data_IF_520686677588
#
_entry.id   IF_520686677588
#
_cell.length_a   1.000
_cell.length_b   1.000
_cell.length_c   1.000
_cell.angle_alpha   90.00
_cell.angle_beta   90.00
_cell.angle_gamma   90.00
#
_symmetry.space_group_name_H-M   'P 1'
#
loop_
_entity.id
_entity.type
_entity.pdbx_description
1 polymer ?
#
# COMPACT_ATOMS: atom_id res chain seq x y z
N UNK A 1 38.97 27.53 -1.18
CA UNK A 1 39.50 26.07 -1.40
C UNK A 1 37.70 25.42 -1.18
N UNK A 2 37.14 25.19 -2.72
CA UNK A 2 35.74 24.05 -2.91
C UNK A 2 35.96 22.91 -2.40
N UNK A 3 35.26 22.68 -1.61
CA UNK A 3 35.32 21.05 -1.05
C UNK A 3 35.32 20.29 -2.30
N UNK A 4 35.90 19.09 -2.27
CA UNK A 4 35.39 17.95 -2.97
C UNK A 4 34.60 17.55 -2.67
N UNK A 5 33.33 17.40 -3.66
CA UNK A 5 32.07 16.51 -3.42
C UNK A 5 32.48 15.67 -3.96
N UNK A 6 33.24 14.95 -3.08
CA UNK A 6 33.55 13.54 -3.67
C UNK A 6 32.16 12.37 -2.73
N UNK A 7 31.84 11.42 -4.47
CA UNK A 7 30.30 10.89 -4.04
C UNK A 7 30.55 9.86 -3.17
N UNK A 8 29.78 9.47 -2.14
CA UNK A 8 29.97 8.42 -1.27
C UNK A 8 29.30 7.33 -2.12
N UNK A 9 29.46 5.88 -2.78
CA UNK A 9 29.18 5.16 -3.04
C UNK A 9 28.42 4.12 -2.29
N UNK A 10 26.75 3.67 -2.52
CA UNK A 10 26.07 3.86 -3.85
C UNK A 10 25.33 5.41 -4.13
N UNK A 11 25.26 5.79 -4.99
CA UNK A 11 24.68 7.01 -5.15
C UNK A 11 23.20 6.93 -5.49
N UNK A 12 22.56 8.03 -5.03
CA UNK A 12 21.13 7.92 -5.39
C UNK A 12 20.71 8.08 -6.89
N UNK A 13 19.62 7.98 -6.97
CA UNK A 13 19.15 8.07 -8.45
C UNK A 13 19.44 9.43 -8.89
N UNK A 14 19.03 10.63 -7.73
CA UNK A 14 19.18 11.83 -8.41
C UNK A 14 20.72 12.19 -8.45
N UNK A 15 21.44 11.96 -7.58
CA UNK A 15 23.36 12.21 -7.83
C UNK A 15 23.55 11.44 -8.93
N UNK A 16 23.40 10.42 -9.19
CA UNK A 16 23.82 9.60 -10.48
C UNK A 16 22.94 10.40 -11.70
N UNK A 17 21.60 10.58 -11.91
CA UNK A 17 21.35 11.92 -12.86
C UNK A 17 22.18 13.20 -13.10
N UNK A 18 22.27 13.90 -12.24
CA UNK A 18 23.00 15.14 -11.82
C UNK A 18 24.33 14.78 -12.28
N UNK A 19 25.31 13.39 -12.23
CA UNK A 19 26.20 13.39 -12.10
C UNK A 19 26.63 13.36 -13.94
N UNK A 20 25.82 12.17 -14.76
CA UNK A 20 25.23 12.20 -15.77
C UNK A 20 25.06 13.62 -16.42
N UNK A 21 24.10 14.44 -15.96
CA UNK A 21 24.25 15.80 -16.63
C UNK A 21 24.95 16.92 -16.88
N UNK A 22 25.64 16.54 -15.79
CA UNK A 22 26.85 17.20 -15.93
C UNK A 22 27.95 16.93 -16.77
N UNK A 23 28.00 15.44 -16.82
CA UNK A 23 29.68 14.76 -17.82
C UNK A 23 29.21 15.69 -19.02
N UNK A 24 27.46 14.83 -19.44
CA UNK A 24 27.53 15.59 -20.81
C UNK A 24 27.29 17.05 -21.23
N UNK A 25 27.09 17.95 -20.79
CA UNK A 25 27.30 19.33 -20.20
C UNK A 25 28.65 19.88 -20.83
N UNK A 26 29.34 19.06 -20.14
CA UNK A 26 30.70 19.54 -20.10
C UNK A 26 31.43 18.70 -21.09
N UNK A 27 31.11 17.83 -21.69
CA UNK A 27 31.85 17.09 -22.90
C UNK A 27 30.97 18.16 -23.71
N UNK A 28 30.05 18.24 -24.00
CA UNK A 28 29.28 19.36 -25.15
C UNK A 28 29.73 20.45 -25.05
N UNK A 29 30.03 21.36 -24.08
CA UNK A 29 31.10 22.47 -24.07
C UNK A 29 32.28 22.57 -24.21
N UNK A 30 32.98 21.29 -24.23
CA UNK A 30 34.52 20.83 -24.40
C UNK A 30 34.40 21.11 -26.08
N UNK A 31 33.67 19.86 -26.75
CA UNK A 31 33.18 19.58 -28.15
C UNK A 31 32.75 20.95 -29.06
N UNK A 32 31.79 21.94 -28.27
CA UNK A 32 31.99 23.47 -29.19
C UNK A 32 32.85 24.19 -28.99
N UNK A 33 33.64 24.38 -28.12
CA UNK A 33 34.99 25.04 -28.15
C UNK A 33 36.29 24.41 -28.78
N UNK A 34 36.43 23.18 -28.94
CA UNK A 34 37.30 22.18 -29.63
C UNK A 34 36.80 22.64 -31.32
N UNK A 35 35.50 22.67 -31.45
CA UNK A 35 34.88 22.90 -32.98
C UNK A 35 35.16 24.37 -33.34
N UNK A 36 34.98 25.52 -32.24
CA UNK A 36 34.92 26.70 -32.76
C UNK A 36 36.86 27.13 -32.90
N UNK A 37 37.56 26.67 -32.34
CA UNK A 37 38.75 26.36 -32.56
C UNK A 37 39.69 26.06 -33.44
N UNK A 38 38.70 25.05 -34.08
CA UNK A 38 38.90 24.22 -35.72
C UNK A 38 38.53 25.47 -36.80
N UNK A 39 37.59 25.70 -36.69
CA UNK A 39 36.73 26.39 -37.76
C UNK A 39 38.23 27.88 -37.57
N UNK A 40 38.54 28.61 -36.02
CA UNK A 40 39.13 29.80 -36.76
C UNK A 40 40.61 29.53 -36.61
N UNK A 41 41.12 28.63 -36.55
CA UNK A 41 42.26 27.71 -37.07
C UNK A 41 42.59 27.77 -38.62
N UNK A 42 41.23 26.98 -39.04
CA UNK A 42 41.43 26.46 -40.76
C UNK A 42 40.94 27.52 -41.22
N UNK A 43 40.78 29.26 -40.99
CA UNK A 43 41.43 30.66 -41.92
C UNK A 43 42.52 30.75 -41.17
N UNK A 44 43.20 30.20 -40.86
CA UNK A 44 44.18 31.24 -39.96
C UNK A 44 45.82 30.73 -39.90
N UNK A 45 45.54 29.16 -39.88
CA UNK A 45 46.68 28.40 -40.31
C UNK A 45 47.55 28.02 -41.27
N UNK A 46 48.53 28.71 -41.85
CA UNK A 46 48.67 28.25 -43.62
C UNK A 46 49.70 26.91 -43.83
N UNK A 47 50.06 26.42 -42.52
CA UNK A 47 50.27 25.07 -42.72
C UNK A 47 49.44 23.77 -42.32
N UNK A 48 47.89 24.37 -42.16
CA UNK A 48 47.23 23.03 -41.86
C UNK A 48 47.12 22.91 -41.01
N UNK A 49 45.97 22.61 -39.82
CA UNK A 49 45.65 22.53 -38.44
C UNK A 49 46.53 21.37 -37.76
N UNK A 50 46.75 20.29 -38.21
CA UNK A 50 47.53 18.92 -37.61
C UNK A 50 48.97 19.47 -37.18
N UNK A 51 49.63 20.60 -38.28
CA UNK A 51 50.81 20.78 -37.96
C UNK A 51 50.93 22.54 -37.02
N UNK A 52 50.14 23.12 -37.07
CA UNK A 52 49.63 24.39 -36.84
C UNK A 52 49.90 24.46 -34.87
N UNK A 53 51.09 24.90 -34.45
CA UNK A 53 51.25 24.85 -33.14
C UNK A 53 50.44 25.47 -31.78
N UNK A 54 49.97 26.92 -32.58
CA UNK A 54 49.03 27.98 -31.78
C UNK A 54 47.64 26.75 -31.62
N UNK A 55 47.22 26.05 -32.48
CA UNK A 55 46.19 24.68 -32.76
C UNK A 55 46.36 23.65 -31.49
N UNK A 56 47.12 23.18 -31.89
CA UNK A 56 47.89 22.02 -30.74
C UNK A 56 47.49 22.46 -29.18
N UNK A 57 48.39 23.34 -29.20
CA UNK A 57 48.70 24.24 -27.89
C UNK A 57 46.91 24.59 -26.80
N UNK A 58 46.60 25.16 -28.07
CA UNK A 58 44.85 25.71 -27.55
C UNK A 58 43.81 24.61 -27.14
N UNK A 59 44.24 23.46 -28.29
CA UNK A 59 43.36 22.46 -28.15
C UNK A 59 43.90 21.23 -26.53
N UNK A 60 45.52 21.52 -26.72
CA UNK A 60 45.40 21.23 -24.95
C UNK A 60 45.08 21.85 -23.83
N UNK A 61 45.02 23.02 -23.81
CA UNK A 61 44.37 24.11 -23.00
C UNK A 61 42.92 23.73 -22.72
N UNK A 62 42.51 23.49 -23.91
CA UNK A 62 40.89 23.09 -23.55
C UNK A 62 40.78 22.11 -23.16
N UNK A 63 41.41 20.87 -23.19
CA UNK A 63 41.35 19.69 -22.49
C UNK A 63 41.64 19.56 -21.69
N UNK A 64 42.81 20.74 -20.92
CA UNK A 64 43.16 20.71 -19.99
C UNK A 64 42.22 21.92 -18.68
N UNK A 65 41.83 22.43 -19.52
CA UNK A 65 40.51 23.07 -18.57
C UNK A 65 39.27 22.30 -18.40
N UNK A 66 38.68 21.67 -19.22
CA UNK A 66 38.04 20.82 -19.52
C UNK A 66 38.15 19.55 -18.23
N UNK A 67 39.08 19.05 -18.31
CA UNK A 67 39.61 17.95 -17.02
C UNK A 67 40.43 18.17 -15.65
N UNK A 68 40.60 19.56 -15.57
CA UNK A 68 41.28 20.01 -14.52
C UNK A 68 40.43 20.89 -13.59
N UNK A 69 39.31 21.74 -14.41
CA UNK A 69 39.07 22.86 -13.04
C UNK A 69 37.99 22.21 -12.28
N UNK A 70 38.54 22.99 -11.31
CA UNK A 70 37.37 22.38 -9.88
C UNK A 70 36.22 23.67 -9.84
N UNK A 71 34.88 23.22 -10.04
CA UNK A 71 34.05 23.84 -9.76
C UNK A 71 32.76 23.14 -9.95
N UNK A 72 31.58 23.58 -8.65
CA UNK A 72 30.64 22.63 -8.17
C UNK A 72 29.69 21.90 -9.24
N UNK A 73 29.76 23.24 -10.23
CA UNK A 73 28.64 22.34 -11.52
C UNK A 73 29.51 21.85 -12.36
N UNK A 74 30.35 21.56 -12.32
CA UNK A 74 31.34 20.44 -12.94
C UNK A 74 31.46 19.05 -12.77
N UNK A 75 31.78 17.86 -13.51
CA UNK A 75 31.84 16.77 -13.74
C UNK A 75 32.78 16.14 -12.52
N UNK A 76 34.62 17.17 -12.39
CA UNK A 76 35.38 17.21 -11.96
C UNK A 76 35.46 17.11 -10.56
N UNK A 77 34.22 18.15 -10.25
CA UNK A 77 34.08 18.16 -8.58
C UNK A 77 33.61 17.10 -7.76
N UNK A 78 33.03 15.62 -8.59
CA UNK A 78 32.39 14.75 -8.26
C UNK A 78 33.39 13.22 -8.01
N UNK A 79 35.00 14.40 -8.35
CA UNK A 79 36.18 12.99 -8.70
C UNK A 79 36.66 13.02 -7.41
N UNK A 80 37.82 12.10 -7.15
CA UNK A 80 38.46 12.21 -5.98
C UNK A 80 40.01 13.29 -6.77
N UNK A 81 40.42 13.53 -5.44
CA UNK A 81 41.73 15.31 -5.56
C UNK A 81 42.50 14.31 -6.80
N UNK A 82 42.90 13.12 -6.27
CA UNK A 82 43.56 12.22 -7.02
C UNK A 82 43.81 12.57 -8.41
N UNK A 83 42.53 12.53 -9.09
CA UNK A 83 42.05 12.43 -10.36
C UNK A 83 42.81 13.68 -10.80
N UNK A 84 42.50 14.93 -10.30
CA UNK A 84 42.88 16.20 -10.73
C UNK A 84 44.22 16.45 -10.94
N UNK A 85 44.41 15.93 -9.62
CA UNK A 85 46.06 15.86 -9.64
C UNK A 85 46.73 15.08 -10.50
N UNK A 86 46.49 14.35 -10.90
CA UNK A 86 46.99 13.29 -11.81
C UNK A 86 47.23 13.69 -13.23
N UNK A 87 46.18 14.23 -13.25
CA UNK A 87 45.85 15.14 -14.79
C UNK A 87 46.53 16.21 -15.66
N UNK A 88 46.58 17.34 -14.07
CA UNK A 88 47.13 18.15 -13.88
C UNK A 88 49.08 17.80 -14.55
N UNK A 89 49.37 17.20 -13.71
CA UNK A 89 50.96 16.36 -13.83
C UNK A 89 51.06 15.33 -15.37
N UNK A 90 49.98 14.70 -16.08
CA UNK A 90 49.96 14.78 -17.21
C UNK A 90 50.45 15.75 -17.97
N UNK A 91 49.41 16.77 -17.98
CA UNK A 91 49.37 18.25 -18.63
C UNK A 91 50.79 18.64 -18.79
N UNK A 92 51.49 18.86 -17.49
CA UNK A 92 52.71 19.34 -17.12
C UNK A 92 53.81 18.85 -17.75
N UNK A 93 53.81 17.34 -17.50
CA UNK A 93 54.63 16.48 -18.25
C UNK A 93 55.11 16.32 -20.06
N UNK A 94 53.71 17.16 -19.88
CA UNK A 94 53.51 17.24 -21.67
C UNK A 94 53.24 15.84 -22.19
N UNK A 95 52.06 14.81 -21.67
CA UNK A 95 52.07 13.95 -21.74
C UNK A 95 51.10 13.49 -23.15
N UNK A 96 50.95 12.71 -23.86
CA UNK A 96 49.88 12.62 -25.22
C UNK A 96 48.71 13.10 -25.20
N UNK A 97 47.74 13.24 -25.63
CA UNK A 97 46.35 13.14 -25.58
C UNK A 97 45.91 12.12 -25.30
N UNK A 98 46.02 11.26 -26.10
CA UNK A 98 45.58 10.15 -26.14
C UNK A 98 45.74 8.84 -24.65
N UNK A 99 47.17 9.37 -23.81
CA UNK A 99 47.52 8.92 -22.74
C UNK A 99 46.32 9.75 -21.36
N UNK A 100 46.05 10.62 -21.84
CA UNK A 100 45.28 11.46 -20.72
C UNK A 100 43.91 11.59 -20.63
N UNK A 101 43.52 10.99 -22.30
CA UNK A 101 41.64 10.74 -22.11
C UNK A 101 41.89 9.27 -22.31
N UNK A 102 42.97 8.62 -21.83
CA UNK A 102 42.92 6.98 -21.43
C UNK A 102 43.00 7.17 -19.67
N UNK A 103 43.55 8.25 -19.24
CA UNK A 103 43.34 8.09 -17.58
C UNK A 103 41.51 8.75 -17.48
N UNK A 104 41.16 9.39 -18.28
CA UNK A 104 39.53 10.30 -18.43
C UNK A 104 38.48 9.25 -18.19
N UNK A 105 38.88 8.04 -19.60
CA UNK A 105 38.14 7.04 -19.48
C UNK A 105 37.81 6.19 -18.62
N UNK A 106 39.13 5.74 -18.31
CA UNK A 106 39.10 4.67 -16.83
C UNK A 106 38.33 5.09 -16.10
N UNK A 107 38.47 6.85 -15.48
CA UNK A 107 38.10 7.25 -14.55
C UNK A 107 36.46 6.87 -14.67
N UNK A 108 36.19 7.87 -16.01
CA UNK A 108 34.36 7.52 -16.13
C UNK A 108 34.17 5.70 -15.85
N UNK A 109 34.71 5.01 -16.38
CA UNK A 109 34.56 3.64 -16.28
C UNK A 109 34.01 3.19 -14.97
N UNK A 110 35.00 3.50 -14.21
CA UNK A 110 35.01 3.37 -12.26
C UNK A 110 34.10 4.22 -11.71
N UNK A 111 33.80 5.06 -12.22
CA UNK A 111 31.91 6.05 -11.98
C UNK A 111 31.16 4.97 -11.81
N UNK A 112 31.07 4.51 -13.39
CA UNK A 112 29.85 3.74 -13.95
C UNK A 112 29.60 2.60 -12.98
N UNK A 113 31.21 1.78 -12.63
CA UNK A 113 31.14 0.35 -12.09
C UNK A 113 30.91 0.96 -10.70
N UNK A 114 30.93 1.74 -10.36
CA UNK A 114 30.56 2.11 -8.87
C UNK A 114 29.45 2.25 -8.33
N UNK A 115 28.92 3.01 -9.46
CA UNK A 115 27.17 3.57 -9.14
C UNK A 115 26.37 2.40 -9.59
N UNK A 116 26.88 1.01 -10.80
CA UNK A 116 25.72 0.10 -10.68
C UNK A 116 26.56 -0.83 -10.03
N UNK A 117 27.50 -1.28 -9.39
CA UNK A 117 27.64 -2.49 -8.63
C UNK A 117 28.09 -2.16 -7.43
N UNK A 118 27.94 -1.20 -6.51
CA UNK A 118 27.77 -0.92 -4.91
C UNK A 118 26.44 -1.30 -4.44
N UNK A 119 26.55 -2.02 -3.30
CA UNK A 119 25.49 -2.41 -2.36
C UNK A 119 25.05 -1.15 -1.72
N UNK A 120 23.79 -0.40 -1.34
CA UNK A 120 23.44 -0.22 -0.23
C UNK A 120 22.63 -0.68 1.17
N UNK A 121 22.47 -0.14 1.84
CA UNK A 121 22.00 -1.15 3.12
C UNK A 121 20.67 -1.48 2.98
N UNK A 122 19.67 -0.71 2.32
CA UNK A 122 18.53 -0.52 1.98
C UNK A 122 17.90 -1.13 0.46
N UNK A 123 18.81 -1.85 0.15
CA UNK A 123 18.94 -2.21 -1.50
C UNK A 123 17.61 -3.29 -1.21
N UNK A 124 16.85 -3.17 -2.18
CA UNK A 124 15.82 -4.50 -2.23
C UNK A 124 16.29 -5.69 -3.14
N UNK A 125 16.26 -7.15 -2.25
CA UNK A 125 16.49 -8.17 -3.02
C UNK A 125 16.55 -8.38 -4.53
N UNK A 126 15.77 -8.02 -5.38
CA UNK A 126 16.01 -7.79 -6.61
C UNK A 126 17.21 -6.51 -7.23
N UNK A 127 17.48 -5.62 -6.61
CA UNK A 127 18.38 -4.58 -7.15
C UNK A 127 19.75 -5.39 -6.70
N UNK A 128 19.33 -6.12 -5.40
CA UNK A 128 21.23 -6.59 -5.39
C UNK A 128 21.46 -7.93 -6.34
N UNK A 129 20.13 -8.65 -6.50
CA UNK A 129 20.97 -9.43 -7.69
C UNK A 129 21.33 -8.95 -9.08
N UNK A 130 20.25 -7.85 -9.68
CA UNK A 130 20.48 -6.95 -10.77
C UNK A 130 22.34 -6.48 -10.87
N UNK A 131 22.48 -6.10 -9.21
CA UNK A 131 23.87 -5.37 -8.92
C UNK A 131 24.57 -6.51 -9.52
N UNK A 132 24.68 -7.82 -8.23
CA UNK A 132 25.72 -8.67 -8.34
C UNK A 132 25.74 -9.13 -10.24
N UNK A 133 24.75 -9.64 -10.96
CA UNK A 133 25.14 -9.97 -12.24
C UNK A 133 25.86 -8.41 -12.96
N UNK A 134 25.32 -7.80 -12.80
CA UNK A 134 26.29 -6.56 -13.60
C UNK A 134 27.86 -6.55 -13.10
N UNK A 135 28.03 -6.92 -11.91
CA UNK A 135 29.85 -7.06 -11.49
C UNK A 135 29.85 -7.89 -11.90
N UNK A 136 29.17 -9.48 -12.43
CA UNK A 136 29.98 -10.53 -12.86
C UNK A 136 30.43 -10.17 -14.43
N UNK A 137 29.30 -10.03 -15.24
CA UNK A 137 29.17 -9.00 -16.26
C UNK A 137 30.47 -8.31 -17.02
N UNK A 138 30.94 -7.51 -15.59
CA UNK A 138 32.27 -6.79 -16.16
C UNK A 138 33.24 -7.31 -16.28
N UNK A 139 33.55 -8.85 -15.63
CA UNK A 139 34.46 -9.87 -15.52
C UNK A 139 34.51 -10.40 -16.46
N UNK A 140 33.56 -10.46 -18.07
CA UNK A 140 33.64 -10.69 -19.39
C UNK A 140 33.66 -9.95 -20.09
N UNK A 141 33.68 -10.22 -21.33
CA UNK A 141 33.52 -9.59 -22.55
C UNK A 141 32.99 -9.12 -23.03
N UNK A 142 31.93 -8.72 -22.23
CA UNK A 142 30.72 -8.13 -22.63
C UNK A 142 30.98 -6.51 -22.99
N UNK A 143 30.30 -6.00 -23.47
CA UNK A 143 30.45 -4.73 -23.75
C UNK A 143 29.76 -3.62 -22.80
N UNK A 144 30.22 -2.38 -22.30
CA UNK A 144 29.87 -1.65 -21.19
C UNK A 144 28.22 -1.10 -21.62
N UNK A 145 28.01 -1.16 -22.89
CA UNK A 145 26.88 -0.64 -23.42
C UNK A 145 25.79 -1.83 -23.11
N UNK A 146 26.18 -3.43 -23.22
CA UNK A 146 24.96 -4.13 -22.90
C UNK A 146 24.92 -4.14 -21.34
N UNK A 147 26.03 -3.92 -20.92
CA UNK A 147 25.59 -3.86 -19.18
C UNK A 147 24.75 -2.84 -18.68
N UNK A 148 25.08 -1.60 -19.39
CA UNK A 148 23.95 -0.50 -18.89
C UNK A 148 22.56 -0.54 -19.28
N UNK A 149 22.37 -1.50 -20.47
CA UNK A 149 21.12 -1.54 -21.30
C UNK A 149 20.34 -2.67 -20.00
N UNK A 150 21.64 -3.81 -19.92
CA UNK A 150 20.72 -4.58 -19.06
C UNK A 150 19.79 -4.39 -17.93
N UNK A 151 20.97 -3.52 -16.96
CA UNK A 151 20.67 -3.25 -15.88
C UNK A 151 19.23 -1.84 -15.99
N UNK A 152 19.39 -1.07 -17.12
CA UNK A 152 17.78 -0.04 -17.77
C UNK A 152 16.75 -1.21 -17.54
N UNK A 153 17.07 -2.13 -18.37
CA UNK A 153 15.83 -2.96 -18.19
C UNK A 153 15.39 -3.55 -17.21
N UNK A 154 15.92 -4.40 -16.43
CA UNK A 154 15.87 -4.77 -14.96
C UNK A 154 15.66 -3.77 -13.30
N UNK A 155 15.97 -2.55 -14.24
CA UNK A 155 14.83 -1.24 -13.43
C UNK A 155 13.50 -0.72 -14.03
N UNK A 156 13.43 -1.32 -15.48
CA UNK A 156 11.81 -0.83 -15.57
C UNK A 156 11.42 -2.17 -15.11
N UNK A 157 11.81 -3.25 -15.50
CA UNK A 157 10.82 -4.89 -15.12
C UNK A 157 9.83 -4.39 -13.69
N UNK A 158 11.11 -3.56 -12.89
CA UNK A 158 10.70 -3.39 -11.26
C UNK A 158 9.93 -2.42 -11.03
N UNK A 159 9.91 -1.78 -11.79
CA UNK A 159 9.11 -0.40 -12.13
C UNK A 159 7.42 -0.76 -12.35
N UNK A 160 7.79 -1.85 -13.69
CA UNK A 160 6.25 -2.21 -14.17
C UNK A 160 5.40 -3.52 -13.31
N UNK A 161 6.10 -3.37 -12.28
CA UNK A 161 5.37 -4.19 -11.24
C UNK A 161 4.74 -3.51 -10.16
N UNK A 162 4.94 -1.71 -10.03
CA UNK A 162 3.60 -1.07 -9.79
C UNK A 162 2.59 -0.51 -10.00
N UNK A 163 1.38 -0.69 -9.19
CA UNK A 163 0.60 0.61 -9.87
C UNK A 163 0.96 1.80 -10.01
N UNK A 164 0.20 2.24 -11.31
CA UNK A 164 0.05 4.00 -11.54
C UNK A 164 0.76 4.97 -10.42
N UNK A 165 -0.29 4.76 -9.20
CA UNK A 165 -0.06 5.60 -8.06
C UNK A 165 1.42 5.45 -7.29
N UNK A 166 1.90 4.37 -7.10
CA UNK A 166 3.10 3.66 -6.62
C UNK A 166 4.23 4.17 -7.80
N UNK A 167 4.02 3.67 -8.83
CA UNK A 167 4.92 4.28 -9.96
C UNK A 167 5.07 6.38 -9.62
N UNK A 168 4.19 6.74 -9.43
CA UNK A 168 4.64 8.37 -9.24
C UNK A 168 5.44 8.52 -7.89
N UNK A 169 4.57 7.85 -6.48
CA UNK A 169 5.48 7.50 -5.74
C UNK A 169 7.09 7.44 -5.81
N UNK A 170 7.75 6.31 -6.63
CA UNK A 170 8.35 5.91 -6.70
C UNK A 170 9.59 7.33 -7.28
N UNK A 171 8.91 7.59 -8.30
CA UNK A 171 9.67 8.92 -9.12
C UNK A 171 9.54 9.97 -7.72
N UNK A 172 8.75 10.53 -7.39
CA UNK A 172 9.49 11.65 -6.67
C UNK A 172 10.08 11.44 -5.34
N UNK A 173 10.31 10.09 -4.60
CA UNK A 173 11.39 9.42 -3.87
C UNK A 173 12.41 9.63 -4.91
N UNK A 174 12.44 9.24 -6.20
CA UNK A 174 13.94 9.37 -6.68
C UNK A 174 14.86 10.42 -7.15
N UNK A 175 13.94 11.57 -6.74
CA UNK A 175 14.14 12.67 -6.72
C UNK A 175 15.04 13.22 -5.46
N UNK A 176 14.94 12.41 -4.76
CA UNK A 176 15.92 12.73 -3.20
C UNK A 176 17.58 12.68 -3.54
N UNK A 177 18.23 13.60 -3.04
CA UNK A 177 19.75 13.34 -3.32
C UNK A 177 20.52 12.82 -1.83
N UNK A 178 19.67 12.82 -0.47
CA UNK A 178 20.36 12.25 0.62
C UNK A 178 19.29 11.36 1.31
N UNK A 179 19.77 10.63 2.29
CA UNK A 179 19.19 9.70 2.81
C UNK A 179 18.18 10.71 3.83
N UNK A 180 17.70 11.74 4.33
CA UNK A 180 17.51 12.28 5.23
C UNK A 180 16.01 12.98 4.41
N UNK A 181 16.46 13.10 2.84
CA UNK A 181 15.35 13.70 2.34
C UNK A 181 14.64 12.45 2.38
N UNK A 182 15.18 11.41 1.45
CA UNK A 182 14.25 9.37 1.53
C UNK A 182 13.54 9.70 2.46
N UNK A 183 13.89 9.56 4.16
CA UNK A 183 13.39 9.61 4.84
C UNK A 183 12.25 10.65 5.26
N UNK A 184 12.55 11.62 4.64
CA UNK A 184 11.14 12.71 5.29
C UNK A 184 10.27 12.62 4.14
N UNK A 185 10.33 12.00 2.96
CA UNK A 185 9.71 11.80 1.80
C UNK A 185 8.97 10.40 2.62
N UNK A 186 9.44 9.45 2.77
CA UNK A 186 8.94 7.94 3.27
C UNK A 186 7.59 8.08 4.44
N UNK A 187 8.20 9.20 4.90
CA UNK A 187 7.83 9.91 6.29
C UNK A 187 6.09 9.89 6.00
N UNK A 188 6.19 11.49 4.94
CA UNK A 188 5.38 11.92 4.88
C UNK A 188 4.07 11.33 4.02
N UNK A 189 4.59 10.30 3.09
CA UNK A 189 3.65 9.41 2.14
C UNK A 189 3.22 8.10 3.01
N UNK A 190 3.97 7.14 4.32
CA UNK A 190 3.66 6.67 4.50
C UNK A 190 2.31 7.00 6.33
N UNK A 191 2.37 8.37 6.35
CA UNK A 191 2.43 8.63 7.85
C UNK A 191 1.16 10.24 7.75
N UNK A 192 0.76 10.40 6.46
CA UNK A 192 0.19 11.63 6.08
C UNK A 192 -1.19 11.03 6.88
N UNK A 193 -2.11 11.97 7.53
CA UNK A 193 -3.78 11.94 8.47
C UNK A 193 -4.75 11.93 7.01
N UNK A 194 -5.38 10.49 6.67
CA UNK A 194 -6.34 10.95 6.18
C UNK A 194 -7.92 11.43 6.87
N UNK A 195 -8.56 12.32 6.10
CA UNK A 195 -9.92 12.43 6.26
C UNK A 195 -10.67 11.57 7.61
N UNK A 196 -10.19 9.92 6.57
CA UNK A 196 -11.16 8.84 6.71
C UNK A 196 -10.51 7.67 8.07
N UNK A 197 -9.52 8.02 8.10
CA UNK A 197 -8.57 7.73 9.39
C UNK A 197 -9.13 7.49 11.32
N UNK A 198 -9.19 6.19 11.39
CA UNK A 198 -9.66 5.86 12.70
C UNK A 198 -8.92 6.60 13.58
N UNK A 199 -9.38 6.25 14.91
CA UNK A 199 -8.31 6.42 16.11
C UNK A 199 -7.38 6.07 15.84
N UNK A 200 -7.72 4.11 15.28
CA UNK A 200 -6.56 3.55 15.78
C UNK A 200 -5.18 3.70 14.36
N UNK A 201 -5.98 4.37 13.28
CA UNK A 201 -5.30 4.34 12.15
C UNK A 201 -4.07 5.31 12.44
N UNK A 202 -4.76 6.30 13.63
CA UNK A 202 -3.66 7.57 13.93
C UNK A 202 -2.80 7.05 15.12
N UNK A 203 -3.04 6.23 15.67
CA UNK A 203 -2.16 5.77 16.51
C UNK A 203 -0.74 4.75 15.99
N UNK A 204 -1.45 4.31 14.73
CA UNK A 204 -0.15 3.44 13.89
C UNK A 204 0.28 4.38 13.39
N UNK A 205 -0.10 5.21 12.71
CA UNK A 205 0.64 6.28 11.76
C UNK A 205 1.40 7.12 12.77
N UNK A 206 1.62 7.45 14.06
CA UNK A 206 2.22 8.11 15.23
C UNK A 206 3.11 7.13 15.67
N UNK A 207 3.20 5.70 16.17
CA UNK A 207 4.15 4.52 15.62
C UNK A 207 5.12 4.45 14.37
N UNK A 208 4.70 4.60 13.23
CA UNK A 208 5.64 4.14 12.59
C UNK A 208 6.20 5.56 12.18
N UNK A 209 5.78 7.13 12.36
CA UNK A 209 6.57 8.31 12.41
C UNK A 209 8.09 7.99 13.37
N UNK A 210 7.81 7.87 14.54
CA UNK A 210 8.76 7.37 15.95
C UNK A 210 10.03 6.84 14.80
N UNK A 211 9.61 5.30 13.79
CA UNK A 211 10.85 4.56 13.33
C UNK A 211 11.19 5.22 12.33
N UNK A 212 10.51 6.59 11.54
CA UNK A 212 11.35 7.26 10.37
C UNK A 212 12.04 8.24 11.01
N UNK A 213 11.46 8.69 12.53
CA UNK A 213 12.24 9.85 13.00
C UNK A 213 13.49 9.57 13.83
N UNK A 214 13.58 8.36 13.99
CA UNK A 214 15.01 7.24 14.57
C UNK A 214 15.65 6.89 13.93
N UNK A 215 15.12 7.52 12.10
CA UNK A 215 16.39 6.89 11.10
C UNK A 215 16.47 5.15 11.10
N UNK A 216 15.22 4.24 11.50
CA UNK A 216 15.11 2.74 11.22
C UNK A 216 15.72 2.33 9.95
N UNK A 217 16.02 1.61 9.62
CA UNK A 217 16.36 1.40 8.26
C UNK A 217 14.92 1.23 7.47
N UNK A 218 15.02 1.17 6.19
CA UNK A 218 13.67 1.17 5.86
C UNK A 218 13.16 -0.12 5.32
N UNK A 219 14.20 -1.10 5.27
CA UNK A 219 13.98 -2.89 5.25
C UNK A 219 13.41 -3.57 6.26
N UNK A 220 13.30 -2.78 7.33
CA UNK A 220 13.09 -2.75 9.23
C UNK A 220 11.82 -2.18 9.46
N UNK A 221 11.39 -0.93 9.00
CA UNK A 221 10.31 -0.39 9.11
C UNK A 221 9.04 -1.07 8.24
N UNK A 222 9.52 -1.66 7.40
CA UNK A 222 8.11 -2.26 6.26
C UNK A 222 7.95 -3.75 6.90
N UNK A 223 8.26 -4.33 7.46
CA UNK A 223 7.70 -5.83 7.79
C UNK A 223 6.99 -5.11 9.29
N UNK A 224 7.49 -4.27 9.90
CA UNK A 224 6.52 -3.63 11.09
C UNK A 224 5.44 -2.92 10.55
N UNK A 225 5.59 -2.18 9.95
CA UNK A 225 3.93 -1.85 8.83
C UNK A 225 2.84 -2.56 8.55
N UNK A 226 3.23 -3.99 7.86
CA UNK A 226 2.81 -4.99 7.49
C UNK A 226 2.31 -6.07 8.13
N UNK A 227 2.68 -5.96 9.37
CA UNK A 227 2.32 -6.69 10.78
C UNK A 227 1.10 -5.78 11.04
N UNK A 228 1.64 -5.14 11.68
CA UNK A 228 0.45 -3.87 11.94
C UNK A 228 -0.94 -3.82 11.09
N UNK A 229 -0.82 -3.40 10.27
CA UNK A 229 -1.96 -3.63 8.95
C UNK A 229 -2.46 -5.01 9.16
N UNK A 230 -1.92 -6.29 9.38
CA UNK A 230 -2.26 -7.45 9.04
C UNK A 230 -3.79 -7.87 10.37
N UNK A 231 -2.76 -7.31 11.44
CA UNK A 231 -2.93 -7.49 12.61
C UNK A 231 -4.29 -6.24 13.10
N UNK A 232 -4.49 -4.92 12.53
CA UNK A 232 -5.57 -4.18 12.28
C UNK A 232 -6.62 -4.87 11.77
N UNK A 233 -6.52 -5.01 10.36
CA UNK A 233 -7.35 -6.08 9.49
C UNK A 233 -7.97 -7.25 10.11
N UNK A 234 -7.38 -8.16 10.78
CA UNK A 234 -7.92 -9.52 11.55
C UNK A 234 -8.49 -8.76 12.57
N UNK A 235 -8.43 -7.82 13.28
CA UNK A 235 -9.27 -7.09 14.17
C UNK A 235 -10.88 -6.87 13.94
N UNK A 236 -10.75 -6.57 12.93
CA UNK A 236 -12.11 -5.70 12.05
C UNK A 236 -12.94 -6.83 12.05
N UNK A 237 -12.05 -7.98 10.92
CA UNK A 237 -13.15 -8.84 10.95
C UNK A 237 -13.67 -10.12 12.11
N UNK A 238 -12.94 -10.01 13.19
CA UNK A 238 -13.22 -10.65 14.30
C UNK A 238 -14.02 -10.17 14.52
N UNK A 239 -14.03 -8.61 14.69
CA UNK A 239 -15.01 -8.08 15.37
C UNK A 239 -16.60 -7.75 14.88
N UNK A 240 -16.54 -7.82 13.48
CA UNK A 240 -17.45 -7.81 12.75
C UNK A 240 -18.03 -9.28 12.64
N UNK A 241 -17.78 -10.12 12.55
CA UNK A 241 -18.36 -11.61 12.90
C UNK A 241 -18.78 -11.71 14.08
N UNK A 242 -17.87 -11.30 15.25
CA UNK A 242 -18.87 -11.18 16.46
C UNK A 242 -20.39 -10.42 16.69
N UNK A 243 -20.10 -8.95 15.73
CA UNK A 243 -21.22 -8.10 15.51
C UNK A 243 -22.23 -8.80 15.03
N UNK A 244 -22.57 -9.69 13.86
CA UNK A 244 -23.60 -10.40 13.74
C UNK A 244 -24.15 -11.50 13.68
N UNK A 245 -22.65 -12.19 15.02
CA UNK A 245 -23.60 -13.09 16.05
C UNK A 245 -24.28 -12.51 17.43
N UNK A 246 -24.12 -11.23 17.42
CA UNK A 246 -25.10 -10.51 18.41
C UNK A 246 -26.23 -10.22 18.01
N UNK A 247 -26.20 -9.53 16.56
CA UNK A 247 -27.56 -9.64 15.92
C UNK A 247 -27.87 -10.38 15.43
N UNK A 248 -27.73 -12.07 15.27
CA UNK A 248 -28.31 -12.90 15.30
C UNK A 248 -29.29 -13.33 16.72
N UNK A 249 -28.23 -13.52 17.41
CA UNK A 249 -28.85 -13.28 19.02
C UNK A 249 -29.80 -12.92 19.25
N UNK A 250 -29.87 -11.43 19.25
CA UNK A 250 -30.99 -10.67 19.44
C UNK A 250 -31.66 -10.50 18.70
N UNK A 251 -31.89 -10.78 17.33
CA UNK A 251 -33.26 -10.81 16.44
C UNK A 251 -34.07 -12.76 17.22
N UNK A 252 -32.81 -13.61 17.75
CA UNK A 252 -33.74 -15.00 17.71
C UNK A 252 -34.26 -14.63 19.41
N UNK A 253 -34.02 -13.72 20.38
CA UNK A 253 -33.87 -13.69 21.52
C UNK A 253 -35.57 -12.59 21.06
N UNK A 254 -35.72 -11.65 20.38
CA UNK A 254 -36.88 -10.57 20.25
C UNK A 254 -37.89 -12.17 19.19
N UNK A 255 -37.63 -13.08 18.51
CA UNK A 255 -38.98 -13.68 17.79
C UNK A 255 -39.20 -14.61 18.96
N UNK A 256 -38.19 -15.34 20.27
CA UNK A 256 -38.75 -15.72 20.83
C UNK A 256 -39.56 -15.37 21.94
N UNK A 257 -39.54 -14.23 22.49
CA UNK A 257 -40.37 -13.41 23.27
C UNK A 257 -41.17 -13.21 22.38
N UNK A 258 -41.34 -12.51 21.04
CA UNK A 258 -42.65 -12.86 20.50
C UNK A 258 -43.96 -14.07 20.48
N UNK A 259 -43.21 -15.06 19.84
CA UNK A 259 -43.67 -16.13 20.39
C UNK A 259 -44.20 -16.59 21.49
N UNK A 260 -43.33 -16.60 22.61
CA UNK A 260 -43.75 -16.37 23.86
C UNK A 260 -45.39 -15.51 24.41
N UNK A 261 -45.33 -14.43 23.86
CA UNK A 261 -46.21 -13.33 24.34
C UNK A 261 -47.29 -13.83 23.03
N UNK A 262 -47.30 -14.13 21.70
CA UNK A 262 -48.45 -14.76 20.70
C UNK A 262 -49.03 -15.91 21.34
N UNK A 263 -48.13 -16.76 22.06
CA UNK A 263 -48.69 -18.14 22.86
C UNK A 263 -49.39 -17.63 24.26
N UNK A 264 -49.38 -16.92 24.98
CA UNK A 264 -49.67 -16.06 26.14
C UNK A 264 -51.28 -15.96 25.46
N UNK A 265 -50.83 -14.45 24.19
CA UNK A 265 -52.19 -14.68 23.64
C UNK A 265 -53.49 -15.62 23.26
N UNK A 266 -52.68 -16.54 22.64
CA UNK A 266 -53.43 -17.60 22.07
C UNK A 266 -54.37 -18.66 23.40
N UNK A 267 -53.12 -18.55 24.51
CA UNK A 267 -53.46 -19.22 25.86
C UNK A 267 -54.78 -18.30 26.71
N UNK A 268 -55.31 -17.04 26.25
CA UNK A 268 -55.77 -16.32 26.97
C UNK A 268 -57.24 -16.07 25.83
N UNK A 269 -56.97 -16.61 24.57
CA UNK A 269 -57.94 -16.70 23.65
C UNK A 269 -59.06 -17.69 23.88
N UNK A 270 -58.05 -19.06 24.38
CA UNK A 270 -58.60 -20.21 24.44
C UNK A 270 -59.56 -20.32 25.40
N UNK A 271 -58.71 -19.43 26.75
CA UNK A 271 -59.48 -19.22 27.92
C UNK A 271 -61.08 -18.78 27.73
N UNK A 272 -61.22 -18.70 26.73
CA UNK A 272 -62.60 -17.69 26.71
C UNK A 272 -63.91 -18.79 26.15
N UNK A 273 -64.76 -19.41 27.18
CA UNK A 273 -65.53 -20.08 26.59
C UNK A 273 -66.83 -19.54 26.07
N UNK A 274 -67.58 -19.48 25.24
CA UNK A 274 -68.90 -19.41 24.74
C UNK A 274 -70.48 -19.95 24.79
N UNK A 275 -71.49 -19.41 24.77
CA UNK A 275 -72.20 -19.98 25.41
C UNK A 275 -73.03 -21.09 24.38
N UNK A 276 -73.31 -21.66 24.43
CA UNK A 276 -73.57 -22.90 23.30
C UNK A 276 -75.20 -22.96 22.63
N UNK A 277 -76.01 -22.15 23.76
CA UNK A 277 -77.11 -21.74 23.22
C UNK A 277 -77.34 -20.58 21.80
N UNK A 278 -78.07 -21.15 20.93
CA UNK A 278 -78.68 -20.74 19.61
C UNK A 278 -79.00 -19.08 19.66
N UNK A 279 -78.42 -17.95 19.46
CA UNK A 279 -78.24 -16.85 19.53
C UNK A 279 -78.20 -16.11 20.74
N UNK A 280 -77.49 -16.71 21.59
CA UNK A 280 -77.11 -16.16 22.89
C UNK A 280 -75.90 -15.38 22.84
N UNK A 281 -74.94 -15.49 22.02
CA UNK A 281 -73.58 -14.81 21.61
C UNK A 281 -72.17 -14.82 22.66
N UNK A 282 -72.63 -14.72 23.95
CA UNK A 282 -72.35 -14.60 25.47
C UNK A 282 -71.50 -15.39 26.34
N UNK A 283 -70.43 -14.92 26.67
CA UNK A 283 -68.82 -15.50 27.01
C UNK A 283 -69.46 -16.00 28.42
N UNK A 284 -69.36 -17.91 28.72
CA UNK A 284 -69.57 -18.07 29.81
C UNK A 284 -68.02 -17.40 30.95
N UNK A 285 -68.74 -16.83 31.68
CA UNK A 285 -67.72 -17.20 32.84
C UNK A 285 -67.07 -17.95 33.72
N UNK A 286 -65.83 -18.23 33.53
CA UNK A 286 -64.63 -19.63 33.88
C UNK A 286 -65.15 -19.23 35.27
N UNK A 287 -65.01 -18.29 36.13
CA UNK A 287 -64.35 -18.20 37.36
C UNK A 287 -65.76 -17.47 38.06
N UNK A 288 -67.02 -17.52 37.76
CA UNK A 288 -68.28 -17.66 38.39
C UNK A 288 -69.33 -18.44 38.82
N UNK A 289 -70.22 -18.29 39.80
CA UNK A 289 -71.06 -19.37 40.01
C UNK A 289 -71.81 -20.46 39.14
N UNK A 290 -71.30 -20.21 37.68
CA UNK A 290 -71.91 -20.59 36.71
C UNK A 290 -70.98 -20.94 35.84
N UNK A 291 -69.53 -21.54 36.19
CA UNK A 291 -68.55 -21.99 35.86
C UNK A 291 -68.14 -23.49 35.35
N UNK A 292 -69.63 -24.18 35.91
CA UNK A 292 -69.35 -25.92 35.92
C UNK A 292 -70.70 -25.96 34.75
N UNK A 293 -71.61 -24.92 34.25
CA UNK A 293 -72.89 -25.34 33.81
C UNK A 293 -72.77 -25.57 31.99
N UNK A 294 -72.24 -27.50 32.18
CA UNK A 294 -72.11 -27.56 30.66
C UNK A 294 -72.75 -29.22 30.86
N UNK A 295 -72.78 -29.50 29.62
CA UNK A 295 -73.45 -30.88 29.36
C UNK A 295 -72.09 -32.00 30.01
N UNK A 296 -73.17 -32.49 30.95
CA UNK A 296 -72.54 -34.20 31.38
C UNK A 296 -71.81 -34.76 30.61
N UNK A 297 -72.96 -35.19 29.68
CA UNK A 297 -72.32 -36.29 28.57
C UNK A 297 -71.33 -35.71 27.57
N UNK A 298 -71.06 -34.65 27.38
CA UNK A 298 -69.74 -34.14 26.71
C UNK A 298 -68.65 -34.38 27.32
N UNK A 299 -69.10 -33.90 28.88
CA UNK A 299 -67.82 -34.13 30.22
C UNK A 299 -67.53 -35.46 30.29
N UNK A 300 -67.91 -36.70 29.96
CA UNK A 300 -67.91 -37.86 30.08
C UNK A 300 -66.77 -38.89 29.33
N UNK A 301 -67.16 -38.11 27.53
CA UNK A 301 -66.67 -38.84 26.48
C UNK A 301 -64.85 -37.75 26.43
N UNK A 302 -64.39 -37.97 27.50
CA UNK A 302 -62.92 -36.91 27.47
C UNK A 302 -62.10 -38.24 27.11
N UNK A 303 -61.21 -37.94 25.67
CA UNK A 303 -60.33 -38.53 25.94
C UNK A 303 -59.26 -36.99 25.74
N UNK A 304 -57.57 -37.49 26.04
CA UNK A 304 -56.92 -36.61 26.60
C UNK A 304 -56.59 -35.12 25.72
N UNK A 305 -56.82 -34.19 26.21
CA UNK A 305 -56.34 -33.10 25.45
C UNK A 305 -56.79 -31.82 24.65
N UNK A 306 -58.24 -32.23 24.27
CA UNK A 306 -59.03 -31.06 23.62
C UNK A 306 -60.01 -30.42 23.73
N UNK A 307 -60.33 -29.42 24.39
CA UNK A 307 -61.19 -28.51 25.52
C UNK A 307 -61.96 -27.70 24.54
N UNK A 308 -61.40 -28.54 22.76
CA UNK A 308 -62.48 -27.33 21.88
C UNK A 308 -63.77 -28.12 21.72
N UNK A 309 -64.55 -28.68 22.06
CA UNK A 309 -65.77 -29.83 21.38
C UNK A 309 -66.85 -29.53 22.72
N UNK A 310 -66.44 -28.86 23.76
CA UNK A 310 -67.31 -28.86 25.16
C UNK A 310 -68.53 -27.82 24.51
N UNK A 311 -69.94 -28.31 24.95
CA UNK A 311 -70.55 -27.23 25.13
C UNK A 311 -71.23 -26.27 26.15
N UNK A 312 -70.72 -25.36 26.40
CA UNK A 312 -70.65 -24.18 27.41
C UNK A 312 -72.18 -23.48 27.79
N UNK A 313 -72.48 -23.54 28.80
CA UNK A 313 -73.73 -22.23 29.17
C UNK A 313 -73.24 -21.27 29.87
N UNK A 314 -73.60 -19.97 29.69
CA UNK A 314 -73.79 -19.01 30.51
C UNK A 314 -74.65 -19.00 31.74
N UNK A 315 -76.01 -19.57 31.31
CA UNK A 315 -76.68 -19.16 32.44
C UNK A 315 -77.58 -20.84 32.49
N UNK A 316 -78.30 -21.05 33.48
CA UNK A 316 -79.41 -22.05 33.65
C UNK A 316 -80.15 -22.27 32.55
N UNK A 317 -81.01 -21.17 32.40
CA UNK A 317 -81.59 -20.60 31.91
C UNK A 317 -81.08 -20.79 30.29
N UNK A 318 -80.33 -20.32 29.05
CA UNK A 318 -79.67 -20.99 28.23
C UNK A 318 -79.02 -22.27 28.22
N UNK A 319 -78.52 -23.35 29.54
CA UNK A 319 -79.01 -24.71 29.25
C UNK A 319 -80.06 -25.62 29.03
N UNK A 320 -80.89 -24.73 29.96
CA UNK A 320 -82.37 -25.36 29.19
C UNK A 320 -83.15 -25.12 28.40
N UNK A 321 -83.07 -24.07 27.66
CA UNK A 321 -83.57 -23.80 26.17
C UNK A 321 -83.19 -24.71 25.29
N UNK A 322 -81.58 -24.76 25.31
CA UNK A 322 -80.43 -25.37 24.51
C UNK A 322 -80.71 -27.12 24.65
N UNK A 323 -81.22 -27.51 25.81
CA UNK A 323 -81.33 -28.51 26.37
C UNK A 323 -81.52 -29.56 25.24
N UNK A 324 -82.77 -29.36 24.49
CA UNK A 324 -83.33 -30.32 23.20
C UNK A 324 -82.66 -30.47 22.11
N UNK A 325 -82.33 -29.22 21.23
CA UNK A 325 -81.38 -28.78 20.10
C UNK A 325 -80.17 -29.19 20.60
N UNK A 326 -78.90 -29.41 21.67
CA UNK A 326 -77.65 -29.86 21.85
C UNK A 326 -78.20 -31.57 22.08
N UNK A 327 -78.98 -32.01 22.92
CA UNK A 327 -79.02 -33.63 22.60
C UNK A 327 -79.10 -34.13 21.07
N UNK A 328 -80.09 -33.18 20.29
CA UNK A 328 -80.32 -33.80 19.56
C UNK A 328 -79.11 -33.71 18.11
N UNK A 329 -78.35 -32.69 18.46
CA UNK A 329 -77.10 -32.58 17.34
C UNK A 329 -75.64 -33.59 18.13
N UNK A 330 -75.74 -33.49 19.01
CA UNK A 330 -74.32 -34.10 19.66
C UNK A 330 -74.18 -35.33 20.77
N UNK A 331 -75.66 -35.68 20.65
CA UNK A 331 -76.10 -36.79 21.21
C UNK A 331 -76.96 -37.78 20.97
N UNK A 332 -77.04 -37.59 19.89
CA UNK A 332 -78.26 -38.63 19.29
C UNK A 332 -77.41 -39.47 18.33
N UNK A 333 -77.32 -40.95 19.30
CA UNK A 333 -77.07 -42.13 18.19
C UNK A 333 -77.48 -42.15 16.88
#
# INVERSE_FOLDING_TARGET
>A
MTADIQPTYPLTKAQADEIASLHEADTSELEGQLRQLSETCQSSCASGISKCATHQNEMRKLYENAYTTASPDRWTSYRPAEYTQDLKRMFDAQATIDKIHGRVRREKMQHIKDSQCTFGLSDHPTVKKTKIRAAELRGTETSPSDIDSYVIEEEQKLLLTLTPEQQEVQAEYDKSKSEAEKYSYLRTCACISKPTDTPRDVELRLKWMKLFDNKVPYNEILPVMEKDIADAKSNVLLLENRLADLRNAQAANNKAKAAKEESKRKQARDAIRRCCSEGCGNVCELNGPNADLGCERCFATKEDGVLQNYSWFCSPECAKANAGSHNARFHST
#
